data_IF_324779909094
#
_entry.id   IF_324779909094
#
_cell.length_a   1.000
_cell.length_b   1.000
_cell.length_c   1.000
_cell.angle_alpha   90.00
_cell.angle_beta   90.00
_cell.angle_gamma   90.00
#
_symmetry.space_group_name_H-M   'P 1'
#
loop_
_entity.id
_entity.type
_entity.pdbx_description
1 polymer ?
#
# COMPACT_ATOMS: atom_id res chain seq x y z
N UNK A 1 52.91 0.21 20.97
CA UNK A 1 52.37 0.24 19.63
C UNK A 1 51.00 -0.46 18.92
N UNK A 2 50.22 -0.13 18.87
CA UNK A 2 48.99 -0.93 18.52
C UNK A 2 49.57 -2.09 17.54
N UNK A 3 49.14 -3.97 17.20
CA UNK A 3 49.52 -3.70 16.09
C UNK A 3 48.08 -3.56 14.78
N UNK A 4 48.41 -3.28 13.64
CA UNK A 4 47.28 -3.46 12.92
C UNK A 4 47.32 -4.76 12.45
N UNK A 5 45.93 -5.41 12.18
CA UNK A 5 45.96 -6.66 11.44
C UNK A 5 46.17 -6.47 9.89
N UNK A 6 47.02 -7.35 9.50
CA UNK A 6 47.25 -7.48 8.16
C UNK A 6 46.29 -8.14 7.39
N UNK A 7 45.28 -7.81 6.84
CA UNK A 7 44.28 -8.78 6.06
C UNK A 7 45.44 -9.06 4.78
N UNK A 8 45.66 -10.42 5.26
CA UNK A 8 45.61 -11.78 4.16
C UNK A 8 44.65 -11.71 2.99
N UNK A 9 44.62 -10.65 1.83
CA UNK A 9 43.88 -11.01 0.77
C UNK A 9 44.47 -12.46 0.23
N UNK A 10 43.80 -13.48 0.25
CA UNK A 10 43.91 -14.60 -0.20
C UNK A 10 44.15 -14.94 -1.49
N UNK A 11 45.46 -15.31 -1.85
CA UNK A 11 45.07 -16.11 -3.22
C UNK A 11 44.33 -15.63 -4.41
N UNK A 12 44.09 -15.17 -4.91
CA UNK A 12 43.12 -15.01 -6.15
C UNK A 12 42.59 -16.90 -6.82
N UNK A 13 41.89 -16.89 -6.59
CA UNK A 13 41.15 -18.38 -7.18
C UNK A 13 41.41 -18.35 -8.57
N UNK A 14 41.92 -19.74 -9.55
CA UNK A 14 42.27 -19.37 -10.69
C UNK A 14 40.67 -19.48 -11.47
N UNK A 15 39.86 -19.92 -10.97
CA UNK A 15 38.84 -19.19 -11.48
C UNK A 15 37.49 -19.39 -10.15
N UNK A 16 37.14 -17.72 -10.38
CA UNK A 16 36.29 -18.04 -8.97
C UNK A 16 34.46 -18.64 -9.57
N UNK A 17 34.00 -19.17 -8.37
CA UNK A 17 32.89 -19.97 -8.50
C UNK A 17 31.99 -19.61 -9.25
N UNK A 18 30.85 -20.04 -10.40
CA UNK A 18 29.78 -19.36 -11.03
C UNK A 18 28.95 -18.94 -10.07
N UNK A 19 28.41 -17.55 -10.43
CA UNK A 19 27.33 -17.34 -9.66
C UNK A 19 26.11 -17.95 -9.61
N UNK A 20 24.89 -18.24 -8.51
CA UNK A 20 24.02 -18.99 -8.74
C UNK A 20 23.01 -17.47 -9.47
N UNK A 21 22.82 -17.70 -10.80
CA UNK A 21 21.55 -16.66 -11.11
C UNK A 21 20.62 -17.37 -10.79
N UNK A 22 19.24 -16.49 -10.30
CA UNK A 22 18.28 -16.64 -10.40
C UNK A 22 17.03 -16.00 -11.05
N UNK A 23 16.68 -16.14 -12.16
CA UNK A 23 15.09 -15.69 -12.47
C UNK A 23 14.38 -15.68 -11.44
N UNK A 24 13.81 -14.61 -11.16
CA UNK A 24 12.19 -14.19 -10.20
C UNK A 24 11.34 -13.89 -10.97
N UNK A 25 10.43 -14.72 -11.27
CA UNK A 25 9.21 -14.55 -11.70
C UNK A 25 8.14 -13.89 -10.68
N UNK A 26 7.77 -13.19 -10.29
CA UNK A 26 6.76 -12.51 -8.54
C UNK A 26 5.48 -13.47 -9.14
N UNK A 27 5.60 -14.14 -8.53
CA UNK A 27 4.41 -15.04 -8.11
C UNK A 27 4.17 -15.25 -6.26
N UNK A 28 2.81 -15.33 -6.19
CA UNK A 28 2.26 -15.24 -4.77
C UNK A 28 1.73 -16.62 -4.68
N UNK A 29 2.38 -17.44 -4.11
CA UNK A 29 2.35 -18.50 -3.95
C UNK A 29 1.04 -19.43 -2.79
N UNK A 30 -0.01 -19.43 -2.73
CA UNK A 30 -0.66 -19.60 -1.88
C UNK A 30 -1.20 -20.95 -1.92
N UNK A 31 -0.75 -21.97 -1.22
CA UNK A 31 -0.54 -23.48 -0.69
C UNK A 31 -1.58 -24.39 0.42
N UNK A 32 -2.58 -25.15 0.61
CA UNK A 32 -2.44 -26.14 1.37
C UNK A 32 -3.85 -24.89 2.42
N UNK A 33 -4.90 -24.15 1.11
CA UNK A 33 -6.28 -23.56 1.58
C UNK A 33 -7.53 -24.33 0.70
N UNK A 34 -8.60 -24.14 1.17
CA UNK A 34 -9.60 -24.92 1.29
C UNK A 34 -9.99 -23.66 0.06
N UNK A 35 -10.61 -24.09 -0.84
CA UNK A 35 -11.13 -23.08 -2.41
C UNK A 35 -12.15 -22.69 -1.63
N UNK A 36 -12.68 -22.10 -2.54
CA UNK A 36 -14.05 -21.13 -1.50
C UNK A 36 -15.70 -21.93 -2.35
N UNK A 37 -16.73 -21.09 -2.30
CA UNK A 37 -17.55 -21.88 -2.58
C UNK A 37 -17.80 -22.38 -4.31
N UNK A 38 -17.17 -21.22 -5.19
CA UNK A 38 -16.68 -21.35 -6.22
C UNK A 38 -15.87 -22.68 -7.29
N UNK A 39 -14.89 -23.27 -5.76
CA UNK A 39 -14.22 -24.16 -6.25
C UNK A 39 -12.57 -23.76 -6.59
N UNK A 40 -12.76 -22.34 -7.42
CA UNK A 40 -11.36 -21.55 -8.39
C UNK A 40 -10.88 -20.32 -7.48
N UNK A 41 -11.70 -19.91 -6.46
CA UNK A 41 -11.24 -18.93 -6.11
C UNK A 41 -11.36 -19.11 -4.01
N UNK A 42 -9.88 -18.03 -3.56
CA UNK A 42 -10.35 -18.23 -2.15
C UNK A 42 -11.48 -17.46 -1.14
N UNK A 43 -11.96 -17.64 -0.58
CA UNK A 43 -13.15 -16.32 0.18
C UNK A 43 -12.71 -16.41 1.49
N UNK A 44 -12.50 -14.38 1.63
CA UNK A 44 -11.49 -14.20 2.59
C UNK A 44 -12.92 -13.09 3.15
N UNK A 45 -13.45 -13.18 4.09
CA UNK A 45 -14.20 -12.07 5.18
C UNK A 45 -13.24 -11.20 6.32
N UNK A 46 -12.91 -9.67 5.70
CA UNK A 46 -12.76 -8.82 6.45
C UNK A 46 -13.88 -8.71 7.66
N UNK A 47 -13.67 -8.53 8.67
CA UNK A 47 -14.81 -7.73 9.77
C UNK A 47 -15.30 -6.36 9.24
N UNK A 48 -16.80 -6.53 9.21
CA UNK A 48 -17.22 -4.97 8.95
C UNK A 48 -16.70 -4.03 10.14
N UNK A 49 -16.34 -3.91 11.37
CA UNK A 49 -15.67 -3.38 11.79
C UNK A 49 -14.46 -2.86 11.61
N UNK A 50 -13.39 -3.80 11.10
CA UNK A 50 -12.01 -3.17 10.37
C UNK A 50 -12.87 -2.56 8.46
N UNK A 51 -13.93 -2.99 8.19
CA UNK A 51 -14.22 -2.13 6.94
C UNK A 51 -14.53 -1.10 7.36
N UNK A 52 -15.31 -0.53 8.04
CA UNK A 52 -15.91 0.61 8.59
C UNK A 52 -14.67 1.59 9.00
N UNK A 53 -13.87 0.88 9.51
CA UNK A 53 -12.87 1.82 10.12
C UNK A 53 -11.71 2.04 8.66
N UNK A 54 -11.28 1.71 8.02
CA UNK A 54 -10.51 1.17 6.69
C UNK A 54 -11.61 2.74 5.89
N UNK A 55 -12.85 2.28 5.78
CA UNK A 55 -13.52 3.18 4.83
C UNK A 55 -13.67 4.62 5.40
N UNK A 56 -13.47 4.79 6.99
CA UNK A 56 -13.39 6.42 7.62
C UNK A 56 -12.05 7.13 7.22
N UNK A 57 -10.68 6.06 7.70
CA UNK A 57 -9.87 6.66 6.99
C UNK A 57 -9.51 6.99 5.91
N UNK A 58 -9.60 6.13 4.84
CA UNK A 58 -9.43 6.31 3.56
C UNK A 58 -10.09 7.87 3.37
N UNK A 59 -11.68 7.50 3.37
CA UNK A 59 -12.46 9.23 3.43
C UNK A 59 -11.89 10.33 4.12
N UNK A 60 -11.37 10.59 4.81
CA UNK A 60 -10.18 11.78 5.70
C UNK A 60 -9.12 11.23 4.59
N UNK A 61 -8.37 10.65 4.09
CA UNK A 61 -7.05 10.85 3.53
C UNK A 61 -7.64 11.74 2.00
N UNK A 62 -8.90 11.37 1.45
CA UNK A 62 -9.76 11.66 0.63
C UNK A 62 -9.45 13.27 0.11
N UNK A 63 -10.66 13.36 1.20
CA UNK A 63 -10.91 14.89 1.74
C UNK A 63 -9.66 15.81 1.76
N UNK A 64 -8.90 15.32 2.74
CA UNK A 64 -7.85 16.20 3.15
C UNK A 64 -6.66 16.43 1.87
N UNK A 65 -6.60 15.62 1.35
CA UNK A 65 -5.66 15.66 -0.06
C UNK A 65 -6.23 16.22 -1.08
N UNK A 66 -7.62 16.31 -0.95
CA UNK A 66 -8.60 17.17 -2.10
C UNK A 66 -8.93 18.33 -1.59
N UNK A 67 -8.57 18.56 -0.52
CA UNK A 67 -8.91 20.28 -0.01
C UNK A 67 -10.10 20.30 0.38
N UNK A 68 -10.77 19.28 0.99
CA UNK A 68 -12.29 19.68 1.03
C UNK A 68 -12.92 19.61 2.72
N UNK A 69 -12.23 19.05 3.39
CA UNK A 69 -12.38 19.37 4.44
C UNK A 69 -12.89 20.57 5.34
N UNK A 70 -12.13 21.47 4.78
CA UNK A 70 -12.98 22.93 5.02
C UNK A 70 -14.24 22.79 4.72
N UNK A 71 -14.85 22.83 3.53
CA UNK A 71 -15.97 22.37 2.83
C UNK A 71 -17.05 21.42 3.58
N UNK A 72 -17.03 20.55 4.03
CA UNK A 72 -17.69 19.30 4.62
C UNK A 72 -17.76 19.66 5.66
N UNK A 73 -16.92 20.39 6.85
CA UNK A 73 -16.99 20.90 8.09
C UNK A 73 -18.07 22.24 7.99
N UNK A 74 -17.79 22.98 7.24
CA UNK A 74 -18.34 24.27 7.40
C UNK A 74 -20.04 24.08 7.44
N UNK A 75 -20.53 23.39 6.97
CA UNK A 75 -21.82 22.74 6.74
C UNK A 75 -22.51 21.91 7.87
N UNK A 76 -22.09 21.45 8.60
CA UNK A 76 -22.53 20.90 9.89
C UNK A 76 -22.42 21.35 10.90
N UNK A 77 -22.05 22.96 10.80
CA UNK A 77 -22.45 23.78 11.99
C UNK A 77 -23.37 25.18 11.13
N UNK A 78 -23.12 25.01 9.95
CA UNK A 78 -23.98 25.81 9.50
C UNK A 78 -25.81 25.53 9.00
N UNK A 79 -26.06 24.02 9.60
CA UNK A 79 -27.42 23.88 9.18
C UNK A 79 -27.83 23.12 10.45
N UNK A 80 -27.22 23.46 11.59
CA UNK A 80 -27.86 23.26 13.00
C UNK A 80 -28.27 24.35 14.01
N UNK A 81 -29.36 24.39 13.77
CA UNK A 81 -30.64 25.16 14.59
C UNK A 81 -30.18 25.35 15.72
N UNK A 82 -31.23 26.74 16.55
CA UNK A 82 -30.74 27.82 16.86
C UNK A 82 -29.85 26.91 18.82
N UNK A 83 -28.83 27.86 18.78
CA UNK A 83 -27.42 27.80 19.49
C UNK A 83 -28.14 27.24 21.11
N UNK A 84 -29.62 26.95 21.76
CA UNK A 84 -29.57 26.45 23.04
C UNK A 84 -30.32 24.72 22.83
N UNK A 85 -30.32 24.03 21.89
CA UNK A 85 -30.37 22.67 21.09
C UNK A 85 -28.44 21.97 21.13
N UNK A 86 -27.82 23.01 21.28
CA UNK A 86 -26.53 22.32 20.84
C UNK A 86 -25.61 21.49 21.83
N UNK A 87 -26.57 21.54 22.97
CA UNK A 87 -26.01 20.67 24.14
C UNK A 87 -25.89 19.02 24.09
N UNK A 88 -26.94 18.57 23.26
CA UNK A 88 -27.17 16.96 22.97
C UNK A 88 -26.79 16.44 21.76
N UNK A 89 -26.90 17.11 20.82
CA UNK A 89 -26.15 16.96 19.69
C UNK A 89 -24.79 16.42 19.53
N UNK A 90 -24.10 17.07 20.36
CA UNK A 90 -22.87 17.16 20.60
C UNK A 90 -22.17 15.59 20.68
N UNK A 91 -22.53 14.45 21.28
CA UNK A 91 -22.67 13.42 22.35
C UNK A 91 -22.35 12.33 20.88
N UNK A 92 -22.45 12.24 20.01
CA UNK A 92 -22.57 11.45 18.66
C UNK A 92 -21.72 11.65 17.42
N UNK A 93 -20.48 12.10 17.76
CA UNK A 93 -19.40 12.05 16.39
C UNK A 93 -18.30 11.51 17.45
N UNK A 94 -18.02 10.12 16.75
CA UNK A 94 -16.79 9.46 17.78
C UNK A 94 -15.61 10.39 16.89
N UNK A 95 -15.14 11.27 17.64
CA UNK A 95 -13.58 11.92 17.27
C UNK A 95 -12.61 10.42 16.64
N UNK A 96 -12.93 9.63 15.81
CA UNK A 96 -12.59 8.52 15.00
C UNK A 96 -10.74 8.50 15.09
N UNK A 97 -10.31 8.39 15.93
CA UNK A 97 -9.20 8.61 16.40
C UNK A 97 -8.16 8.07 15.11
N UNK A 98 -7.47 9.17 15.21
CA UNK A 98 -6.42 8.54 13.47
C UNK A 98 -5.62 7.30 13.51
N UNK A 99 -5.41 7.20 14.99
CA UNK A 99 -4.67 5.49 15.55
C UNK A 99 -5.47 4.54 15.21
N UNK A 100 -6.81 4.33 15.14
CA UNK A 100 -7.92 3.20 15.34
C UNK A 100 -7.79 2.27 14.51
N UNK A 101 -7.93 2.65 13.12
CA UNK A 101 -7.66 1.85 12.23
C UNK A 101 -6.34 1.28 11.97
N UNK A 102 -5.12 1.86 12.32
CA UNK A 102 -3.89 1.29 12.69
C UNK A 102 -3.86 0.30 13.15
N UNK A 103 -4.19 0.35 14.54
CA UNK A 103 -4.39 -0.63 15.52
C UNK A 103 -5.15 -1.88 14.87
N UNK A 104 -6.27 -1.46 14.75
CA UNK A 104 -6.90 -2.49 14.24
C UNK A 104 -6.72 -3.64 13.01
N UNK A 105 -6.00 -2.75 11.79
CA UNK A 105 -5.03 -3.49 10.78
C UNK A 105 -4.17 -4.30 11.90
N UNK A 106 -2.84 -3.76 12.56
CA UNK A 106 -1.91 -4.63 13.72
C UNK A 106 -2.71 -5.43 14.25
N UNK A 107 -3.80 -5.69 14.80
CA UNK A 107 -4.47 -7.36 15.14
C UNK A 107 -4.74 -8.20 13.97
N UNK A 108 -5.53 -7.14 13.57
CA UNK A 108 -6.49 -8.29 12.08
C UNK A 108 -5.05 -9.35 11.51
N UNK A 109 -3.60 -8.65 11.24
CA UNK A 109 -2.99 -9.06 10.51
C UNK A 109 -1.92 -9.94 11.91
N UNK A 110 -1.88 -9.54 12.65
CA UNK A 110 -1.29 -10.38 13.69
C UNK A 110 -2.23 -11.64 14.46
N UNK A 111 -3.42 -11.51 14.29
CA UNK A 111 -4.44 -12.46 14.23
C UNK A 111 -4.53 -13.54 13.29
N UNK A 112 -4.37 -13.36 12.24
CA UNK A 112 -3.95 -14.05 11.06
C UNK A 112 -2.29 -14.95 10.99
N UNK A 113 -1.05 -14.61 11.52
CA UNK A 113 -0.13 -14.68 11.41
C UNK A 113 -0.08 -15.79 12.80
N UNK A 114 -0.83 -15.77 14.02
CA UNK A 114 -1.26 -16.11 15.07
C UNK A 114 -1.92 -17.66 14.39
N UNK A 115 -2.88 -17.12 14.03
CA UNK A 115 -3.90 -18.66 13.20
C UNK A 115 -2.77 -19.36 12.15
N UNK A 116 -1.78 -18.55 11.19
CA UNK A 116 -1.23 -19.35 9.98
C UNK A 116 -0.08 -20.13 11.23
N UNK A 117 0.56 -19.85 12.43
CA UNK A 117 1.41 -20.60 13.13
C UNK A 117 0.36 -22.00 13.88
N UNK A 118 -0.80 -21.53 14.58
CA UNK A 118 -2.19 -22.94 14.96
C UNK A 118 -1.94 -24.44 13.93
N UNK A 119 -2.28 -23.59 12.74
CA UNK A 119 -2.66 -24.41 11.44
C UNK A 119 -1.31 -24.71 10.54
N UNK A 120 -0.52 -24.44 11.09
CA UNK A 120 1.25 -24.70 10.88
C UNK A 120 1.27 -24.38 9.24
N UNK A 121 0.55 -23.23 8.74
CA UNK A 121 0.75 -23.00 7.73
C UNK A 121 0.69 -21.13 7.08
N UNK A 122 2.01 -21.30 6.77
CA UNK A 122 2.03 -19.84 6.51
C UNK A 122 1.26 -19.10 5.68
N UNK A 123 0.74 -19.43 4.08
CA UNK A 123 -0.28 -19.48 3.39
C UNK A 123 -1.75 -18.62 3.92
N UNK A 124 -1.83 -18.76 5.08
CA UNK A 124 -3.11 -17.93 5.68
C UNK A 124 -3.04 -16.41 6.40
N UNK A 125 -1.28 -16.35 6.44
CA UNK A 125 -1.09 -14.99 6.65
C UNK A 125 -0.56 -14.30 5.46
N UNK A 126 -0.20 -14.79 4.33
CA UNK A 126 -0.37 -14.63 2.89
C UNK A 126 -1.59 -14.12 2.75
N UNK A 127 -2.51 -14.93 2.61
CA UNK A 127 -3.91 -14.51 2.06
C UNK A 127 -4.65 -13.45 2.64
N UNK A 128 -4.58 -13.38 3.70
CA UNK A 128 -5.06 -12.42 4.66
C UNK A 128 -4.30 -10.61 4.24
N UNK A 129 -3.26 -10.98 4.21
CA UNK A 129 -2.15 -9.62 3.52
C UNK A 129 -3.03 -9.20 2.16
N UNK A 130 -2.98 -9.83 1.42
CA UNK A 130 -3.71 -10.28 -0.03
C UNK A 130 -4.94 -9.65 0.12
N UNK A 131 -5.95 -10.46 0.53
CA UNK A 131 -7.28 -9.49 1.16
C UNK A 131 -7.22 -8.13 1.54
N UNK A 132 -6.63 -7.98 2.50
CA UNK A 132 -6.76 -6.95 2.78
C UNK A 132 -6.19 -5.59 1.98
N UNK A 133 -4.66 -6.08 0.88
CA UNK A 133 -4.18 -5.04 0.14
C UNK A 133 -5.04 -4.96 -0.87
N UNK A 134 -5.93 -6.08 -1.27
CA UNK A 134 -6.90 -5.89 -2.51
C UNK A 134 -7.90 -4.86 -1.79
N UNK A 135 -8.41 -5.14 -1.02
CA UNK A 135 -9.93 -4.50 0.03
C UNK A 135 -9.93 -3.28 -0.19
N UNK A 136 -8.71 -2.61 0.31
CA UNK A 136 -7.79 -1.40 0.32
C UNK A 136 -7.86 -0.67 -1.21
N UNK A 137 -7.42 -1.50 -1.71
CA UNK A 137 -7.29 -0.89 -3.88
C UNK A 137 -8.36 -1.00 -4.21
N UNK A 138 -9.21 -1.46 -3.84
CA UNK A 138 -10.73 -1.25 -4.64
C UNK A 138 -11.47 -0.45 -3.55
N UNK A 139 -11.59 -0.66 -2.65
CA UNK A 139 -11.94 0.56 -1.54
C UNK A 139 -11.61 2.33 -1.78
N UNK A 140 -10.37 2.60 -2.31
CA UNK A 140 -9.91 3.45 -2.14
C UNK A 140 -10.63 4.60 -3.91
N UNK A 141 -10.92 3.84 -4.45
CA UNK A 141 -11.53 4.08 -5.58
C UNK A 141 -13.24 4.56 -5.34
N UNK A 142 -13.99 3.14 -4.74
CA UNK A 142 -15.17 3.50 -4.02
C UNK A 142 -15.28 4.86 -3.10
N UNK A 143 -14.45 5.28 -2.29
CA UNK A 143 -14.31 5.85 -1.60
C UNK A 143 -14.34 7.24 -2.34
N UNK A 144 -13.59 7.50 -3.29
CA UNK A 144 -13.85 8.23 -3.65
C UNK A 144 -14.80 9.03 -4.77
N UNK A 145 -15.17 7.70 -5.26
CA UNK A 145 -16.33 8.35 -6.00
C UNK A 145 -17.90 8.74 -4.91
N UNK A 146 -18.12 7.74 -3.92
CA UNK A 146 -18.61 8.40 -2.81
C UNK A 146 -18.56 9.43 -2.29
N UNK A 147 -17.46 9.97 -2.10
CA UNK A 147 -16.87 11.77 -1.80
C UNK A 147 -17.68 12.74 -3.09
N UNK A 148 -17.46 12.25 -4.38
CA UNK A 148 -17.92 13.22 -5.58
C UNK A 148 -19.22 12.97 -5.37
N UNK A 149 -19.89 11.86 -4.69
CA UNK A 149 -21.93 11.90 -4.61
C UNK A 149 -22.11 12.71 -3.78
N UNK A 150 -21.46 12.22 -2.58
CA UNK A 150 -22.16 13.61 -1.60
C UNK A 150 -21.63 14.90 -1.60
N UNK A 151 -20.97 15.05 -2.19
CA UNK A 151 -20.31 16.62 -2.84
C UNK A 151 -21.60 17.12 -4.15
N UNK A 152 -22.35 16.26 -4.64
CA UNK A 152 -23.18 16.57 -5.43
C UNK A 152 -24.17 16.50 -5.28
N UNK A 153 -24.77 15.88 -3.99
CA UNK A 153 -26.15 15.69 -3.20
C UNK A 153 -26.08 17.64 -2.85
N UNK A 154 -24.69 17.41 -2.05
CA UNK A 154 -24.79 18.91 -0.94
C UNK A 154 -25.07 20.46 -1.93
N UNK A 155 -24.48 20.32 -3.58
CA UNK A 155 -24.36 20.98 -4.51
C UNK A 155 -25.79 21.60 -4.56
N UNK A 156 -26.57 20.37 -4.64
CA UNK A 156 -28.22 20.96 -4.64
C UNK A 156 -28.62 21.90 -3.85
N UNK A 157 -28.15 21.22 -2.46
CA UNK A 157 -28.48 21.94 -1.40
C UNK A 157 -28.03 23.70 -1.67
N UNK A 158 -26.86 24.00 -2.25
CA UNK A 158 -26.35 25.59 -2.87
C UNK A 158 -27.29 26.03 -3.75
N UNK A 159 -27.82 25.72 -4.59
CA UNK A 159 -28.46 26.37 -5.60
C UNK A 159 -29.63 26.92 -5.22
N UNK A 160 -30.25 26.76 -3.63
CA UNK A 160 -31.23 27.57 -3.16
C UNK A 160 -30.47 28.56 -2.49
N UNK A 161 -29.35 28.82 -2.47
CA UNK A 161 -28.48 29.62 -1.40
C UNK A 161 -27.76 30.82 -2.51
N UNK A 162 -26.90 31.55 -1.89
CA UNK A 162 -26.02 32.85 -2.60
C UNK A 162 -25.36 32.24 -3.87
N UNK A 163 -25.83 32.42 -4.42
CA UNK A 163 -25.00 32.26 -6.03
C UNK A 163 -23.30 31.79 -5.96
N UNK A 164 -22.81 33.50 -5.37
CA UNK A 164 -21.45 33.05 -5.22
C UNK A 164 -20.74 32.03 -4.67
N UNK A 165 -21.08 31.92 -3.27
CA UNK A 165 -20.79 30.74 -2.35
C UNK A 165 -21.17 29.07 -3.18
N UNK A 166 -21.95 29.08 -4.53
CA UNK A 166 -22.80 27.96 -5.11
C UNK A 166 -21.50 27.82 -6.01
N UNK A 167 -20.83 28.71 -6.73
CA UNK A 167 -20.04 28.98 -7.88
C UNK A 167 -18.55 28.30 -6.78
N UNK A 168 -18.37 28.55 -6.22
CA UNK A 168 -17.01 28.58 -5.78
C UNK A 168 -16.22 26.90 -5.29
N UNK A 169 -17.93 26.33 -4.64
CA UNK A 169 -18.37 24.86 -3.92
C UNK A 169 -18.07 24.17 -5.23
N UNK A 170 -18.91 24.21 -6.35
CA UNK A 170 -18.89 23.87 -8.04
C UNK A 170 -16.94 23.61 -8.20
N UNK A 171 -16.06 24.99 -8.27
CA UNK A 171 -15.16 24.70 -8.81
C UNK A 171 -14.08 24.50 -7.73
N UNK A 172 -14.26 24.06 -6.26
CA UNK A 172 -13.78 22.86 -5.87
C UNK A 172 -14.16 21.84 -5.87
N UNK A 173 -15.25 21.19 -6.39
CA UNK A 173 -15.83 19.90 -6.80
C UNK A 173 -15.10 19.65 -8.05
N UNK A 174 -15.09 20.06 -9.17
CA UNK A 174 -14.67 19.97 -10.40
C UNK A 174 -12.58 20.09 -10.30
N UNK A 175 -12.08 20.95 -9.28
CA UNK A 175 -11.17 20.58 -8.62
C UNK A 175 -10.18 19.21 -7.98
N UNK A 176 -11.58 18.61 -7.42
CA UNK A 176 -11.21 17.85 -6.94
C UNK A 176 -11.04 16.23 -7.94
N UNK A 177 -12.20 16.26 -8.94
CA UNK A 177 -12.25 15.45 -9.48
C UNK A 177 -11.48 15.17 -10.54
N UNK A 178 -10.84 16.46 -11.07
CA UNK A 178 -9.41 16.84 -12.03
C UNK A 178 -8.64 16.49 -11.60
N UNK A 179 -8.43 16.72 -9.85
CA UNK A 179 -7.00 15.84 -9.08
C UNK A 179 -7.12 14.37 -8.73
N UNK A 180 -8.15 13.83 -9.52
CA UNK A 180 -8.41 12.22 -8.50
C UNK A 180 -7.20 11.65 -8.86
N UNK A 181 -6.13 11.34 -9.72
CA UNK A 181 -4.93 10.45 -10.27
C UNK A 181 -3.90 11.07 -8.76
N UNK A 182 -3.99 12.09 -8.63
CA UNK A 182 -2.75 12.70 -7.93
C UNK A 182 -3.09 12.79 -5.87
N UNK A 183 -4.55 12.94 -5.82
CA UNK A 183 -5.35 12.58 -4.61
C UNK A 183 -5.17 11.24 -4.29
N UNK A 184 -5.72 9.95 -5.20
CA UNK A 184 -5.30 8.82 -5.07
C UNK A 184 -4.06 8.18 -4.52
N UNK A 185 -3.43 8.89 -5.40
CA UNK A 185 -1.55 8.46 -5.28
C UNK A 185 -1.24 8.80 -3.75
N UNK A 186 -1.62 10.04 -3.51
CA UNK A 186 -1.04 10.27 -2.38
C UNK A 186 -1.80 9.66 -0.67
N UNK A 187 -3.19 9.55 -1.08
CA UNK A 187 -3.65 8.66 0.09
C UNK A 187 -3.23 7.08 0.14
N UNK A 188 -2.96 6.61 -1.48
CA UNK A 188 -2.21 5.17 -1.60
C UNK A 188 -0.66 4.98 -0.65
N UNK A 189 0.23 5.99 -0.58
CA UNK A 189 1.27 6.59 -0.02
C UNK A 189 0.67 6.49 1.41
N UNK A 190 0.23 7.40 1.88
CA UNK A 190 -0.43 7.01 3.04
C UNK A 190 -0.23 5.64 3.95
N UNK A 191 -1.54 5.29 3.38
CA UNK A 191 -2.34 3.71 3.50
C UNK A 191 -0.77 2.95 3.22
N UNK A 192 -0.11 3.04 2.81
CA UNK A 192 1.36 1.79 2.28
C UNK A 192 2.32 2.36 3.18
N UNK A 193 3.07 3.46 3.59
CA UNK A 193 3.43 3.80 5.08
C UNK A 193 2.41 3.22 6.08
N UNK A 194 1.43 3.60 6.33
CA UNK A 194 1.00 2.41 7.50
C UNK A 194 0.88 1.09 7.55
N UNK A 195 0.81 0.33 6.58
CA UNK A 195 0.63 -0.84 6.56
C UNK A 195 2.47 -1.15 6.26
N UNK A 196 3.71 -0.50 6.50
CA UNK A 196 5.44 -0.47 6.32
C UNK A 196 5.69 -0.70 7.44
N UNK A 197 4.38 0.60 8.62
CA UNK A 197 4.93 0.64 9.62
C UNK A 197 4.55 -0.48 10.57
N UNK A 198 2.82 -0.89 10.64
CA UNK A 198 2.77 -2.27 11.04
C UNK A 198 3.67 -3.19 10.66
N UNK A 199 4.19 -3.26 9.47
CA UNK A 199 4.54 -4.62 9.51
C UNK A 199 6.37 -4.69 10.04
N UNK A 200 7.02 -3.17 10.01
CA UNK A 200 8.08 -3.18 10.69
C UNK A 200 8.21 -3.44 11.94
N UNK A 201 7.28 -2.94 12.66
CA UNK A 201 6.94 -2.61 14.11
C UNK A 201 7.08 -4.57 15.14
N UNK A 202 6.21 -5.01 14.29
CA UNK A 202 5.44 -6.09 14.95
C UNK A 202 5.34 -7.67 13.81
N UNK A 203 4.84 -7.46 12.88
CA UNK A 203 4.96 -8.72 11.98
C UNK A 203 6.16 -9.45 11.75
N UNK A 204 6.52 -8.71 11.07
CA UNK A 204 7.68 -9.41 10.51
C UNK A 204 8.60 -9.77 11.29
N UNK A 205 9.07 -9.29 12.54
CA UNK A 205 9.66 -10.09 14.21
C UNK A 205 8.79 -11.46 14.80
N UNK A 206 7.73 -11.17 14.56
CA UNK A 206 6.74 -12.07 14.79
C UNK A 206 6.67 -13.30 13.68
N UNK A 207 6.50 -12.94 12.43
CA UNK A 207 6.81 -14.46 11.10
C UNK A 207 7.86 -14.60 11.47
N UNK A 208 9.42 -14.50 11.37
CA UNK A 208 10.48 -15.05 11.75
C UNK A 208 10.78 -15.60 12.94
N UNK A 209 9.92 -15.32 14.07
CA UNK A 209 9.91 -16.15 15.71
C UNK A 209 8.99 -17.16 15.13
N UNK A 210 7.76 -17.64 14.37
CA UNK A 210 6.88 -17.88 14.31
C UNK A 210 7.31 -19.66 13.36
N UNK A 211 7.79 -19.12 12.22
CA UNK A 211 8.31 -19.69 10.76
C UNK A 211 9.76 -19.92 10.48
N UNK A 212 10.77 -18.92 11.20
CA UNK A 212 12.24 -18.89 11.24
C UNK A 212 12.42 -18.20 10.08
N UNK A 213 13.65 -17.75 9.61
CA UNK A 213 14.05 -17.28 8.76
C UNK A 213 14.46 -17.83 7.12
N UNK A 214 13.61 -19.15 6.88
CA UNK A 214 13.33 -19.62 5.53
C UNK A 214 13.11 -18.75 4.49
N UNK A 215 14.66 -18.77 3.84
CA UNK A 215 14.22 -17.42 2.76
C UNK A 215 14.03 -18.22 1.48
N UNK A 216 13.88 -19.71 1.22
CA UNK A 216 13.50 -20.83 0.37
C UNK A 216 12.26 -20.95 -0.14
N UNK A 217 11.29 -20.61 0.50
CA UNK A 217 9.95 -20.97 0.18
C UNK A 217 9.31 -19.79 -0.62
N UNK A 218 8.61 -19.98 -1.67
CA UNK A 218 8.00 -18.89 -2.97
C UNK A 218 7.48 -18.46 -1.64
N UNK A 219 6.26 -18.65 -0.80
CA UNK A 219 5.87 -18.14 -0.04
C UNK A 219 6.45 -17.08 0.81
N UNK A 220 7.60 -17.21 1.41
CA UNK A 220 8.55 -16.41 1.73
C UNK A 220 9.13 -15.10 1.19
N UNK A 221 9.23 -15.30 0.15
CA UNK A 221 9.86 -14.72 -1.02
C UNK A 221 8.43 -13.59 -1.93
N UNK A 222 7.69 -13.71 -1.44
CA UNK A 222 5.89 -12.85 -1.26
C UNK A 222 6.04 -11.69 -0.60
N UNK A 223 6.78 -11.82 0.89
CA UNK A 223 6.30 -10.72 1.42
C UNK A 223 6.95 -9.46 1.10
N UNK A 224 8.21 -9.47 0.42
CA UNK A 224 8.66 -8.56 -0.19
C UNK A 224 7.70 -7.38 -1.07
N UNK A 225 7.03 -7.69 -1.83
CA UNK A 225 5.40 -8.06 -3.10
C UNK A 225 4.90 -6.42 -1.91
N UNK A 226 4.58 -7.36 -0.67
CA UNK A 226 3.74 -6.23 0.09
C UNK A 226 4.56 -5.18 0.53
N UNK A 227 5.59 -4.89 0.32
CA UNK A 227 6.49 -4.09 0.79
C UNK A 227 6.88 -3.04 -0.32
N UNK A 228 6.35 -3.09 -1.51
CA UNK A 228 6.71 -2.40 -2.92
C UNK A 228 5.74 -0.94 -2.58
N UNK A 229 6.07 0.59 -2.64
CA UNK A 229 5.57 1.39 -3.00
C UNK A 229 4.50 1.91 -3.98
N UNK A 230 5.07 0.62 -5.04
CA UNK A 230 3.62 1.13 -6.20
C UNK A 230 2.52 -0.14 -5.83
N UNK A 231 2.40 -0.95 -4.39
CA UNK A 231 1.20 -1.41 -4.34
C UNK A 231 0.05 -1.35 -4.73
N UNK A 232 -0.36 0.49 -4.30
CA UNK A 232 -1.13 1.10 -4.55
C UNK A 232 -1.30 1.65 -5.48
N UNK A 233 -0.39 2.29 -6.29
CA UNK A 233 -0.73 2.66 -7.97
C UNK A 233 -1.64 2.30 -8.58
N UNK A 234 -2.28 3.30 -9.55
CA UNK A 234 -2.94 2.36 -10.90
C UNK A 234 -2.48 1.14 -11.12
N UNK A 235 -2.54 0.17 -11.78
CA UNK A 235 -1.60 -0.43 -12.62
C UNK A 235 -0.40 -0.70 -12.27
N UNK A 236 0.01 -0.40 -11.34
CA UNK A 236 1.58 -1.17 -10.62
C UNK A 236 2.52 0.25 -11.47
N UNK A 237 1.68 1.14 -12.10
CA UNK A 237 2.63 1.87 -12.71
C UNK A 237 3.10 3.21 -12.23
N UNK A 238 3.60 4.09 -11.82
CA UNK A 238 3.39 5.62 -11.51
C UNK A 238 4.78 6.38 -11.38
N UNK A 239 5.02 6.77 -12.96
CA UNK A 239 6.10 7.96 -12.87
C UNK A 239 6.31 8.66 -11.91
N UNK A 240 5.52 9.48 -11.23
CA UNK A 240 5.81 10.34 -9.96
C UNK A 240 6.69 9.14 -8.40
N UNK A 241 6.19 8.32 -8.91
CA UNK A 241 6.70 7.32 -7.37
C UNK A 241 8.15 6.50 -7.66
N UNK A 242 7.50 6.20 -9.14
CA UNK A 242 8.94 5.89 -10.34
C UNK A 242 10.31 6.54 -9.84
N UNK A 243 10.60 7.61 -9.89
CA UNK A 243 10.98 8.58 -10.39
C UNK A 243 11.62 9.15 -8.33
N UNK A 244 10.45 9.04 -7.42
CA UNK A 244 11.05 9.46 -6.35
C UNK A 244 11.65 8.73 -5.43
N UNK A 245 11.73 7.49 -5.56
CA UNK A 245 12.08 5.81 -5.11
C UNK A 245 12.36 4.70 -5.56
N UNK A 246 12.15 4.95 -7.18
CA UNK A 246 13.61 3.70 -7.67
C UNK A 246 14.44 4.25 -8.81
N UNK A 247 15.29 3.61 -8.90
CA UNK A 247 16.61 3.82 -9.87
C UNK A 247 15.52 3.66 -11.30
N UNK A 248 15.45 5.08 -12.16
CA UNK A 248 14.77 5.12 -13.01
C UNK A 248 16.11 4.75 -14.28
N UNK A 249 15.65 3.32 -14.89
CA UNK A 249 16.76 2.74 -16.35
C UNK A 249 15.77 3.52 -17.16
N UNK A 250 16.91 3.68 -18.29
CA UNK A 250 16.44 4.68 -19.88
C UNK A 250 15.30 3.96 -20.61
N UNK A 251 14.58 4.69 -21.16
CA UNK A 251 13.29 3.97 -21.56
C UNK A 251 13.23 4.08 -23.27
N UNK A 252 14.69 5.13 -23.65
CA UNK A 252 14.42 4.76 -24.86
C UNK A 252 15.61 3.87 -25.79
N UNK A 253 15.54 3.67 -26.56
CA UNK A 253 16.46 2.84 -27.38
C UNK A 253 18.26 3.33 -27.26
N UNK A 254 18.61 4.75 -27.62
CA UNK A 254 19.70 5.72 -27.41
C UNK A 254 19.72 5.57 -26.21
N UNK A 255 19.30 5.49 -24.80
CA UNK A 255 19.29 5.84 -23.54
C UNK A 255 20.82 4.30 -22.90
N UNK A 256 21.81 5.21 -22.57
CA UNK A 256 22.90 3.92 -22.12
C UNK A 256 22.87 3.09 -21.59
N UNK A 257 21.88 3.40 -20.33
CA UNK A 257 21.42 2.58 -18.99
C UNK A 257 19.90 1.98 -19.21
N UNK A 258 19.76 1.68 -20.55
CA UNK A 258 18.77 1.04 -20.77
C UNK A 258 18.46 -0.22 -20.08
N UNK A 259 17.85 -0.79 -19.69
CA UNK A 259 17.61 -2.22 -19.15
C UNK A 259 18.40 -3.44 -19.60
N UNK A 260 18.27 -3.32 -21.01
CA UNK A 260 18.50 -4.44 -22.30
C UNK A 260 19.83 -4.21 -22.10
N UNK A 261 20.98 -3.50 -22.42
CA UNK A 261 21.97 -2.42 -22.12
C UNK A 261 22.71 -3.28 -20.76
N UNK A 262 22.04 -2.74 -20.15
CA UNK A 262 22.54 -2.79 -18.60
C UNK A 262 22.64 -4.28 -18.53
N UNK A 263 21.81 -5.12 -18.72
CA UNK A 263 21.74 -6.81 -19.09
C UNK A 263 23.19 -7.24 -19.92
N UNK A 264 23.29 -6.48 -21.30
CA UNK A 264 24.62 -7.14 -21.80
C UNK A 264 25.55 -6.75 -21.06
N UNK A 265 25.54 -5.38 -20.52
CA UNK A 265 27.17 -5.05 -19.84
C UNK A 265 27.08 -6.35 -18.68
N UNK A 266 26.22 -6.40 -17.79
CA UNK A 266 26.37 -6.91 -16.54
C UNK A 266 26.67 -8.84 -16.85
N UNK A 267 25.88 -8.95 -18.25
CA UNK A 267 26.25 -10.54 -18.63
C UNK A 267 27.30 -10.77 -19.22
N UNK A 268 27.74 -9.67 -19.84
CA UNK A 268 28.96 -9.65 -20.82
C UNK A 268 30.49 -9.56 -19.43
N UNK A 269 30.23 -8.73 -18.05
CA UNK A 269 31.04 -8.59 -17.31
C UNK A 269 31.02 -9.85 -16.36
N UNK A 270 30.35 -10.98 -16.51
CA UNK A 270 29.96 -12.04 -15.83
C UNK A 270 30.85 -13.06 -16.43
N UNK A 271 30.50 -13.01 -18.04
CA UNK A 271 31.03 -14.18 -19.17
C UNK A 271 32.83 -13.48 -19.01
N UNK A 272 33.27 -12.37 -18.53
CA UNK A 272 35.08 -12.11 -18.70
C UNK A 272 35.19 -12.93 -17.44
N UNK A 273 34.59 -12.83 -16.28
CA UNK A 273 34.76 -13.56 -14.51
C UNK A 273 34.59 -14.72 -14.59
N UNK A 274 34.32 -15.31 -15.34
CA UNK A 274 33.06 -16.87 -15.31
C UNK A 274 33.53 -17.74 -16.25
N UNK A 275 33.43 -16.79 -17.40
CA UNK A 275 33.73 -17.66 -18.97
C UNK A 275 32.02 -17.52 -19.57
N UNK A 276 32.28 -18.43 -21.11
CA UNK A 276 30.64 -18.31 -21.85
C UNK A 276 29.82 -18.75 -21.51
N UNK A 277 29.79 -19.82 -20.41
CA UNK A 277 29.04 -20.84 -19.38
C UNK A 277 27.80 -20.17 -18.71
N UNK A 278 27.81 -18.80 -18.56
CA UNK A 278 26.99 -17.95 -18.15
C UNK A 278 25.85 -17.07 -18.49
#
# INVERSE_FOLDING_TARGET
MPKIPIFRLGGRPDKPALPKLAASTPLVAVAGISVGVDNLRHDVVLSPKFAELARAQITRQLTRHGELDGVLKSDFQSNQGPSWMRTQAQAAHPKQDRGEWKIALGELLLASLNRAKRESNLSIDLLARLAVTKFLRVEMNLQFAQVVERCRVQSKSYDNARQQSAVEYRERIAGFQVRKRIILRKTGQDIFETLREVEKNTLARTRRSFFGEETSTATWLSYPLFMNRLLFSDDGRDDYLCAEHYVMLGNWDRDPDRYGRMREIASGFLRSLYGEKV
#
